data_IF_924563936834
#
_entry.id   IF_924563936834
#
_cell.length_a   1.000
_cell.length_b   1.000
_cell.length_c   1.000
_cell.angle_alpha   90.00
_cell.angle_beta   90.00
_cell.angle_gamma   90.00
#
_symmetry.space_group_name_H-M   'P 1'
#
loop_
_entity.id
_entity.type
_entity.pdbx_description
1 polymer ?
#
# COMPACT_ATOMS: atom_id res chain seq x y z
N UNK A 1 -8.27 -1.01 12.79
CA UNK A 1 -7.50 0.65 12.80
C UNK A 1 -7.31 0.11 11.37
N UNK A 2 -8.13 1.73 10.03
CA UNK A 2 -7.94 1.79 9.06
C UNK A 2 -6.82 1.86 8.22
N UNK A 3 -5.85 2.47 9.15
CA UNK A 3 -4.59 3.28 8.22
C UNK A 3 -3.97 2.96 9.70
N UNK A 4 -2.66 2.55 9.59
CA UNK A 4 -1.20 2.50 10.43
C UNK A 4 -1.17 3.26 11.54
N UNK A 5 -1.64 4.97 10.86
CA UNK A 5 -1.79 6.14 11.98
C UNK A 5 -2.48 7.18 11.57
N UNK A 6 -2.46 8.15 12.25
CA UNK A 6 -2.79 9.50 11.40
C UNK A 6 -1.86 9.97 10.49
N UNK A 7 -0.66 9.68 10.68
CA UNK A 7 0.20 10.14 9.42
C UNK A 7 0.26 9.59 8.22
N UNK A 8 0.17 8.16 8.33
CA UNK A 8 -0.05 7.11 7.11
C UNK A 8 -1.57 8.08 6.64
N UNK A 9 -2.83 8.02 7.23
CA UNK A 9 -4.16 8.12 7.01
C UNK A 9 -3.86 9.60 5.83
N UNK A 10 -3.48 10.90 6.22
CA UNK A 10 -3.28 12.25 6.01
C UNK A 10 -2.11 12.21 5.18
N UNK A 11 -1.64 11.77 5.18
CA UNK A 11 -0.70 11.18 3.69
C UNK A 11 -1.07 10.43 2.55
N UNK A 12 -2.24 9.01 2.90
CA UNK A 12 -2.54 8.97 1.72
C UNK A 12 -3.93 9.51 0.75
N UNK A 13 -4.77 10.05 2.58
CA UNK A 13 -5.47 11.02 1.20
C UNK A 13 -5.12 12.57 0.00
N UNK A 14 -3.68 13.18 1.05
CA UNK A 14 -2.82 14.16 0.59
C UNK A 14 -2.64 13.34 -0.81
N UNK A 15 -2.21 12.11 -1.17
CA UNK A 15 -1.28 11.84 -2.09
C UNK A 15 -2.77 11.24 -3.40
N UNK A 16 -4.63 11.14 -2.98
CA UNK A 16 -5.34 10.50 -3.18
C UNK A 16 -5.77 11.95 -3.64
N UNK A 17 -5.99 12.89 -3.79
CA UNK A 17 -6.14 14.11 -4.70
C UNK A 17 -5.95 14.41 -6.04
N UNK A 18 -6.88 14.06 -6.56
CA UNK A 18 -6.65 14.60 -8.32
C UNK A 18 -6.56 13.48 -8.59
N UNK A 19 -6.48 11.78 -8.11
CA UNK A 19 -6.04 10.49 -8.68
C UNK A 19 -7.40 10.14 -8.65
N UNK A 20 -7.74 9.17 -9.47
CA UNK A 20 -8.99 8.21 -9.70
C UNK A 20 -9.23 6.90 -8.80
N UNK A 21 -9.77 7.91 -7.46
CA UNK A 21 -10.44 7.10 -6.82
C UNK A 21 -11.41 5.89 -6.47
N UNK A 22 -11.55 5.58 -7.66
CA UNK A 22 -12.71 4.23 -8.51
C UNK A 22 -11.38 3.41 -8.70
N UNK A 23 -10.57 3.85 -9.23
CA UNK A 23 -9.84 2.94 -9.59
C UNK A 23 -9.16 1.52 -8.01
N UNK A 24 -8.90 0.83 -8.07
CA UNK A 24 -9.01 -0.10 -7.09
C UNK A 24 -7.59 -0.62 -6.82
N UNK A 25 -7.12 -0.55 -8.09
CA UNK A 25 -5.77 -1.46 -7.98
C UNK A 25 -4.65 0.12 -7.95
N UNK A 26 -5.36 1.24 -8.43
CA UNK A 26 -3.78 2.18 -8.39
C UNK A 26 -4.25 3.02 -5.99
N UNK A 27 -5.76 2.70 -5.71
CA UNK A 27 -5.92 3.32 -4.48
C UNK A 27 -4.98 1.58 -3.71
N UNK A 28 -5.12 0.75 -3.72
CA UNK A 28 -4.67 0.11 -2.83
C UNK A 28 -3.05 0.24 -3.22
N UNK A 29 -2.50 0.28 -4.47
CA UNK A 29 -0.54 0.79 -4.64
C UNK A 29 -0.79 2.03 -3.52
N UNK A 30 -1.36 3.18 -3.60
CA UNK A 30 -1.21 3.92 -2.66
C UNK A 30 -1.20 4.07 -1.23
N UNK A 31 -2.46 3.40 -0.99
CA UNK A 31 -2.23 2.73 0.41
C UNK A 31 -1.00 2.02 1.20
N UNK A 32 -0.47 1.29 0.13
CA UNK A 32 0.57 0.52 0.28
C UNK A 32 1.82 1.11 0.68
N UNK A 33 2.03 1.99 -0.28
CA UNK A 33 3.21 3.24 -0.69
C UNK A 33 3.17 4.28 0.44
N UNK A 34 2.12 4.76 1.13
CA UNK A 34 2.22 5.57 2.36
C UNK A 34 2.30 5.61 3.60
N UNK A 35 1.69 3.84 3.88
CA UNK A 35 2.10 3.03 5.14
C UNK A 35 3.37 3.03 5.70
N UNK A 36 4.57 3.16 4.84
CA UNK A 36 5.49 3.92 5.50
C UNK A 36 6.38 5.02 4.53
N UNK A 37 7.24 5.39 5.55
CA UNK A 37 7.37 7.00 5.38
C UNK A 37 8.78 6.69 3.96
N UNK A 38 9.80 5.74 4.66
CA UNK A 38 10.69 5.52 3.70
C UNK A 38 10.62 5.16 2.39
N UNK A 39 9.63 4.13 2.19
CA UNK A 39 8.58 3.21 0.38
C UNK A 39 8.42 5.00 -0.09
N UNK A 40 7.52 5.95 0.94
CA UNK A 40 6.99 6.91 0.17
C UNK A 40 7.67 7.82 -0.45
N UNK A 41 8.76 8.33 0.13
CA UNK A 41 10.05 9.07 -0.46
C UNK A 41 10.66 8.23 -1.31
N UNK A 42 10.82 6.71 -1.75
CA UNK A 42 11.62 6.63 -3.10
C UNK A 42 10.14 6.39 -4.24
N UNK A 43 8.89 5.82 -3.64
CA UNK A 43 8.27 6.07 -4.68
C UNK A 43 7.62 7.36 -5.25
N UNK A 44 7.49 8.14 -4.30
CA UNK A 44 6.89 9.13 -4.83
C UNK A 44 7.30 9.96 -6.06
N UNK A 45 8.51 10.28 -6.75
CA UNK A 45 8.59 10.74 -7.73
C UNK A 45 8.49 9.83 -9.22
N UNK A 46 7.87 8.80 -8.21
CA UNK A 46 7.56 8.01 -9.91
C UNK A 46 5.90 7.81 -9.89
N UNK A 47 5.12 8.58 -9.17
CA UNK A 47 4.37 8.73 -9.00
C UNK A 47 3.88 9.50 -10.25
N UNK A 48 2.50 9.08 -10.86
CA UNK A 48 1.72 10.19 -12.39
C UNK A 48 0.51 10.25 -12.02
N UNK A 49 -0.48 11.06 -12.48
CA UNK A 49 -1.70 11.56 -11.74
C UNK A 49 -2.51 10.29 -12.00
N UNK A 50 -2.45 9.14 -12.62
CA UNK A 50 -3.45 8.07 -12.32
C UNK A 50 -2.66 6.44 -12.49
N UNK A 51 -1.24 6.86 -12.39
CA UNK A 51 -0.26 5.67 -13.16
C UNK A 51 0.82 5.70 -11.36
N UNK A 52 1.26 4.91 -11.06
CA UNK A 52 2.42 4.09 -10.06
C UNK A 52 2.86 2.48 -10.60
N UNK A 53 3.87 3.33 -11.38
CA UNK A 53 4.71 1.90 -12.19
C UNK A 53 5.56 1.53 -11.24
N UNK A 54 5.36 0.72 -10.21
CA UNK A 54 5.76 -0.47 -9.12
C UNK A 54 6.94 -1.27 -9.63
N UNK A 55 7.21 -1.04 -10.91
CA UNK A 55 8.28 -2.57 -11.46
C UNK A 55 9.20 -1.36 -11.42
N UNK A 56 9.46 0.39 -11.50
CA UNK A 56 10.58 0.84 -11.38
C UNK A 56 10.82 1.22 -9.63
N UNK A 57 10.35 0.98 -8.95
CA UNK A 57 10.67 0.89 -7.29
C UNK A 57 11.64 0.64 -6.62
N UNK A 58 12.56 0.46 -6.73
CA UNK A 58 13.34 -0.51 -5.71
C UNK A 58 14.12 -0.42 -4.70
N UNK A 59 13.84 -0.53 -3.63
CA UNK A 59 14.51 -0.66 -2.16
C UNK A 59 15.67 -1.06 -1.82
N UNK A 60 16.82 -0.49 -1.72
CA UNK A 60 17.60 -0.94 -1.51
C UNK A 60 17.24 -1.81 0.17
N UNK A 61 18.19 -2.97 0.66
CA UNK A 61 18.09 -4.09 1.73
C UNK A 61 17.92 -3.57 3.06
N UNK A 62 17.81 -2.23 3.52
CA UNK A 62 18.15 -1.75 4.79
C UNK A 62 16.47 -1.64 5.48
N UNK A 63 15.14 -2.21 4.78
CA UNK A 63 13.93 -2.08 5.24
C UNK A 63 13.18 -3.16 4.87
N UNK A 64 13.17 -4.09 5.97
CA UNK A 64 12.83 -5.24 6.17
C UNK A 64 10.87 -4.32 6.00
N UNK A 65 10.47 -3.76 6.72
CA UNK A 65 8.97 -3.76 6.47
C UNK A 65 8.67 -2.72 4.96
N UNK A 66 9.47 -2.23 4.51
CA UNK A 66 9.12 -1.27 3.07
C UNK A 66 8.90 -2.31 2.18
N UNK A 67 9.87 -3.29 2.14
CA UNK A 67 10.15 -4.31 1.11
C UNK A 67 8.66 -4.93 1.20
N UNK A 68 8.13 -5.81 2.46
CA UNK A 68 6.86 -6.28 2.61
C UNK A 68 6.40 -5.55 1.80
N UNK A 69 5.77 -4.22 1.88
CA UNK A 69 4.94 -3.49 1.48
C UNK A 69 4.60 -3.39 -0.13
N UNK A 70 6.28 -3.18 -0.16
CA UNK A 70 5.98 -3.17 -1.47
C UNK A 70 5.88 -4.42 -2.52
N UNK A 71 6.13 -5.30 -1.98
CA UNK A 71 6.30 -6.97 -2.68
C UNK A 71 4.75 -6.72 -2.42
N UNK A 72 4.12 -6.86 -1.14
CA UNK A 72 2.24 -7.01 -1.26
C UNK A 72 1.58 -5.88 -2.22
N UNK A 73 2.16 -4.77 -2.79
CA UNK A 73 1.45 -3.79 -3.79
C UNK A 73 1.90 -4.81 -5.03
N UNK A 74 3.47 -4.85 -5.30
CA UNK A 74 3.33 -5.87 -6.64
C UNK A 74 2.48 -7.14 -6.54
N UNK A 75 2.39 -7.81 -5.85
CA UNK A 75 1.17 -9.25 -5.82
C UNK A 75 -0.13 -8.54 -6.00
N UNK A 76 -0.43 -7.76 -5.79
CA UNK A 76 -2.07 -7.19 -6.10
C UNK A 76 -2.12 -6.83 -7.11
N UNK A 77 -1.63 -6.40 -7.76
CA UNK A 77 -1.68 -5.51 -8.62
C UNK A 77 -1.00 -5.67 -10.07
N UNK A 78 0.44 -6.46 -9.96
CA UNK A 78 1.42 -7.05 -11.20
C UNK A 78 1.25 -8.90 -11.29
N UNK A 79 0.38 -9.58 -10.40
CA UNK A 79 0.35 -10.86 -10.07
C UNK A 79 1.53 -11.02 -9.64
N UNK A 80 2.23 -11.06 -8.93
CA UNK A 80 3.77 -11.62 -8.47
C UNK A 80 3.62 -12.07 -7.45
N UNK A 81 4.74 -13.16 -7.12
CA UNK A 81 4.43 -13.72 -5.59
C UNK A 81 6.11 -13.44 -5.21
N UNK A 82 5.49 -12.30 -4.06
CA UNK A 82 6.57 -12.03 -3.39
C UNK A 82 6.75 -12.97 -1.64
N UNK A 83 5.14 -12.36 -1.61
CA UNK A 83 4.67 -13.32 -0.44
C UNK A 83 3.96 -14.69 -0.36
N UNK A 84 4.40 -15.63 0.44
CA UNK A 84 3.30 -16.86 0.99
C UNK A 84 2.51 -16.56 1.76
N UNK A 85 1.61 -17.40 2.01
CA UNK A 85 0.72 -17.78 2.86
C UNK A 85 1.81 -17.75 4.82
N UNK A 86 3.27 -18.88 3.96
CA UNK A 86 3.82 -18.48 5.10
C UNK A 86 4.80 -17.17 5.97
N UNK A 87 4.98 -16.56 4.80
CA UNK A 87 5.19 -15.31 5.39
C UNK A 87 4.40 -14.39 6.02
N UNK A 88 3.06 -14.57 5.55
CA UNK A 88 1.53 -13.96 6.02
C UNK A 88 1.50 -14.23 7.73
N UNK A 89 1.70 -15.69 8.38
CA UNK A 89 1.58 -16.47 8.94
C UNK A 89 3.02 -16.21 10.26
N UNK A 90 3.95 -15.79 9.64
CA UNK A 90 4.92 -15.68 10.64
C UNK A 90 4.82 -14.47 11.25
N UNK A 91 4.38 -14.44 12.66
CA UNK A 91 5.14 -13.22 13.31
C UNK A 91 6.20 -12.36 13.73
N UNK A 92 7.55 -13.31 13.36
CA UNK A 92 8.86 -12.96 13.49
C UNK A 92 8.73 -11.86 12.27
N UNK A 93 8.70 -11.88 10.95
CA UNK A 93 8.62 -11.21 9.48
C UNK A 93 7.17 -10.24 9.27
N UNK A 94 6.39 -10.51 10.24
CA UNK A 94 5.35 -9.88 9.84
C UNK A 94 4.66 -9.48 10.98
N UNK A 95 4.50 -8.15 11.57
CA UNK A 95 4.20 -7.91 12.53
C UNK A 95 2.45 -7.57 12.84
N UNK A 96 1.80 -8.15 13.75
CA UNK A 96 0.46 -7.94 13.76
C UNK A 96 -0.09 -6.77 13.60
N UNK A 97 0.49 -5.81 13.36
CA UNK A 97 -0.12 -4.26 13.09
C UNK A 97 0.36 -4.06 11.02
N UNK A 98 1.47 -4.98 10.67
CA UNK A 98 1.79 -4.92 9.40
C UNK A 98 0.40 -6.31 8.89
N UNK A 99 0.19 -6.88 9.36
CA UNK A 99 -0.75 -7.72 8.68
C UNK A 99 -2.03 -7.47 8.56
N UNK A 100 -2.27 -6.43 9.57
CA UNK A 100 -3.74 -5.47 9.70
C UNK A 100 -3.85 -4.72 8.27
N UNK A 101 -2.32 -3.90 7.68
CA UNK A 101 -2.64 -3.10 6.56
C UNK A 101 -2.52 -3.68 5.03
N UNK A 102 -2.04 -5.15 5.20
CA UNK A 102 -2.10 -5.81 4.38
C UNK A 102 -3.40 -6.37 3.72
N UNK A 103 -4.07 -6.91 5.17
CA UNK A 103 -5.59 -7.19 4.82
C UNK A 103 -6.50 -5.98 4.46
N UNK A 104 -6.28 -4.71 4.60
CA UNK A 104 -7.01 -3.52 4.50
C UNK A 104 -6.62 -3.44 3.04
N UNK A 105 -5.31 -3.28 2.63
CA UNK A 105 -5.28 -3.18 1.23
C UNK A 105 -5.31 -4.42 -0.01
N UNK A 106 -5.81 -5.46 0.52
CA UNK A 106 -6.16 -6.46 -0.24
C UNK A 106 -8.29 -6.13 -0.21
N UNK A 107 -8.76 -5.83 1.13
CA UNK A 107 -9.71 -5.44 1.14
C UNK A 107 -9.94 -3.77 0.17
N UNK A 108 -9.26 -3.07 0.35
CA UNK A 108 -9.08 -2.10 -1.14
C UNK A 108 -9.28 -2.35 -2.72
N UNK A 109 -8.16 -3.42 -2.66
CA UNK A 109 -8.29 -4.02 -4.05
C UNK A 109 -9.77 -4.40 -4.45
N UNK A 110 -9.97 -5.63 -3.43
CA UNK A 110 -11.19 -5.95 -3.71
C UNK A 110 -12.35 -5.48 -3.97
N UNK A 111 -12.57 -4.39 -2.95
CA UNK A 111 -14.35 -4.01 -2.54
C UNK A 111 -13.89 -1.90 -3.12
N UNK A 112 -13.08 -1.41 -2.76
CA UNK A 112 -12.71 -0.14 -3.03
C UNK A 112 -12.79 0.54 -1.91
N UNK A 113 -12.47 1.81 -1.94
CA UNK A 113 -12.27 2.83 -0.37
C UNK A 113 -13.20 2.66 0.59
N UNK A 114 -14.22 2.47 0.11
CA UNK A 114 -15.14 1.86 1.74
C UNK A 114 -15.24 0.78 2.30
N UNK A 115 -14.46 -0.03 1.66
CA UNK A 115 -14.12 -1.10 2.34
C UNK A 115 -13.34 -0.65 3.97
N UNK A 116 -12.62 0.46 4.08
CA UNK A 116 -11.99 1.15 4.88
C UNK A 116 -12.48 2.90 5.45
N UNK A 117 -13.28 2.59 4.87
CA UNK A 117 -14.57 3.50 5.44
C UNK A 117 -13.89 4.89 4.95
N UNK A 118 -13.29 4.88 4.23
CA UNK A 118 -12.42 6.18 3.30
C UNK A 118 -13.63 7.28 2.88
N UNK A 119 -13.73 8.49 3.58
CA UNK A 119 -14.49 9.55 3.41
C UNK A 119 -13.67 10.57 2.64
N UNK A 120 -13.31 10.11 1.22
CA UNK A 120 -12.85 11.24 0.15
C UNK A 120 -14.23 11.94 -0.12
N UNK A 121 -13.99 13.26 -0.04
CA UNK A 121 -14.96 13.65 -0.94
C UNK A 121 -15.36 12.99 -2.56
N UNK A 122 -16.63 13.14 -2.52
CA UNK A 122 -17.73 12.77 -3.53
C UNK A 122 -17.52 14.45 -4.34
#
# INVERSE_FOLDING_TARGET
>A
MNFRNEKHKTLFQSAAKGMNTSDKALMCQLYLLTADRKLWQISKPWIDKNRIPLQHIHLRASGEESYILLCCAKDLTLGTKHLSIDDLADTTVITPQMFEILCNAIAIRRFGLDAIQYQGRR
#
